data_IF_375158505423
#
_entry.id   IF_375158505423
#
_cell.length_a   1.000
_cell.length_b   1.000
_cell.length_c   1.000
_cell.angle_alpha   90.00
_cell.angle_beta   90.00
_cell.angle_gamma   90.00
#
_symmetry.space_group_name_H-M   'P 1'
#
loop_
_entity.id
_entity.type
_entity.pdbx_description
1 polymer ?
#
# COMPACT_ATOMS: atom_id res chain seq x y z
N UNK A 1 -45.50 27.64 29.31
CA UNK A 1 -45.54 28.40 28.70
C UNK A 1 -44.55 29.33 28.27
N UNK A 2 -43.54 29.81 27.41
CA UNK A 2 -43.22 31.07 27.49
C UNK A 2 -43.78 32.37 26.83
N UNK A 3 -44.13 33.37 27.59
CA UNK A 3 -45.59 34.14 27.42
C UNK A 3 -44.94 35.04 26.01
N UNK A 4 -43.61 35.29 25.82
CA UNK A 4 -43.26 36.11 24.19
C UNK A 4 -42.03 35.22 23.68
N UNK A 5 -42.23 34.27 23.14
CA UNK A 5 -41.26 33.29 22.75
C UNK A 5 -40.61 34.15 21.63
N UNK A 6 -39.42 34.15 21.09
CA UNK A 6 -38.30 34.76 20.04
C UNK A 6 -38.90 33.98 19.05
N UNK A 7 -39.18 34.58 18.07
CA UNK A 7 -39.47 33.88 17.01
C UNK A 7 -38.29 33.48 16.09
N UNK A 8 -37.59 33.97 15.84
CA UNK A 8 -36.34 33.25 15.97
C UNK A 8 -36.60 31.60 16.24
N UNK A 9 -35.98 31.14 17.25
CA UNK A 9 -35.89 30.33 17.78
C UNK A 9 -36.77 29.36 18.74
N UNK A 10 -38.29 29.89 18.71
CA UNK A 10 -39.56 29.84 18.98
C UNK A 10 -39.15 29.41 20.87
N UNK A 11 -38.62 30.08 21.28
CA UNK A 11 -38.07 29.83 22.57
C UNK A 11 -37.34 28.43 23.04
N UNK A 12 -36.54 28.25 21.86
CA UNK A 12 -35.73 27.00 22.53
C UNK A 12 -34.27 28.16 22.58
N UNK A 13 -33.98 28.94 22.51
CA UNK A 13 -32.57 29.51 22.67
C UNK A 13 -31.32 29.04 21.73
N UNK A 14 -31.83 28.28 20.90
CA UNK A 14 -30.46 28.30 19.45
C UNK A 14 -31.09 27.71 18.29
N UNK A 15 -30.87 27.83 17.21
CA UNK A 15 -31.20 27.83 15.79
C UNK A 15 -30.04 27.18 15.26
N UNK A 16 -30.66 26.33 13.84
CA UNK A 16 -29.94 25.57 13.33
C UNK A 16 -28.92 26.81 12.53
N UNK A 17 -28.04 26.07 12.29
CA UNK A 17 -26.76 27.35 10.96
C UNK A 17 -26.29 26.56 10.45
N UNK A 18 -25.68 26.63 9.03
CA UNK A 18 -24.87 25.66 8.33
C UNK A 18 -23.49 26.92 8.94
N UNK A 19 -22.24 26.06 8.99
CA UNK A 19 -21.09 26.51 9.46
C UNK A 19 -20.20 25.31 8.18
N UNK A 20 -18.95 26.86 7.59
CA UNK A 20 -18.07 26.11 6.74
C UNK A 20 -16.65 25.87 7.80
N UNK A 21 -15.88 24.84 8.08
CA UNK A 21 -15.25 24.85 9.02
C UNK A 21 -13.56 24.47 8.10
N UNK A 22 -12.50 24.77 8.37
CA UNK A 22 -11.21 24.88 7.99
C UNK A 22 -10.53 23.88 8.98
N UNK A 23 -10.05 22.63 8.40
CA UNK A 23 -9.57 21.96 9.51
C UNK A 23 -8.13 21.39 8.60
N UNK A 24 -6.98 21.65 9.00
CA UNK A 24 -6.10 21.33 8.81
C UNK A 24 -5.38 19.74 9.34
N UNK A 25 -5.53 19.53 8.09
CA UNK A 25 -4.74 17.45 8.36
C UNK A 25 -3.41 17.23 8.60
N UNK A 26 -2.47 17.15 9.47
CA UNK A 26 -1.14 17.27 9.27
C UNK A 26 -0.67 15.97 8.59
N UNK A 27 0.62 15.93 7.74
CA UNK A 27 0.98 15.20 6.73
C UNK A 27 1.50 14.10 7.80
N UNK A 28 1.34 12.35 7.59
CA UNK A 28 1.94 11.35 8.36
C UNK A 28 0.70 11.30 9.36
N UNK A 29 -0.47 12.04 9.33
CA UNK A 29 -1.59 11.33 10.21
C UNK A 29 -2.02 10.17 9.40
N UNK A 30 -2.54 8.97 10.28
CA UNK A 30 -2.75 7.50 10.04
C UNK A 30 -4.79 7.31 10.06
N UNK A 31 -4.58 6.15 9.08
CA UNK A 31 -5.68 5.58 9.46
C UNK A 31 -6.37 5.56 10.79
N UNK A 32 -8.11 5.93 10.34
CA UNK A 32 -8.67 6.15 11.80
C UNK A 32 -8.16 7.41 12.77
N UNK A 33 -7.22 8.00 12.57
CA UNK A 33 -6.70 8.99 13.41
C UNK A 33 -8.25 10.15 13.76
N UNK A 34 -8.63 10.12 15.24
CA UNK A 34 -9.54 11.33 15.32
C UNK A 34 -8.95 12.86 15.96
N UNK A 35 -9.35 13.62 14.92
CA UNK A 35 -9.08 15.24 15.17
C UNK A 35 -10.70 15.77 15.99
N UNK A 36 -9.84 16.55 17.16
CA UNK A 36 -11.09 17.38 18.02
C UNK A 36 -10.62 18.79 17.70
N UNK A 37 -11.92 19.42 17.32
CA UNK A 37 -12.06 20.95 16.65
C UNK A 37 -13.21 21.15 18.20
N UNK A 38 -12.45 21.96 19.38
CA UNK A 38 -12.89 22.30 20.78
C UNK A 38 -14.07 23.38 20.27
N UNK A 39 -14.84 23.18 20.96
CA UNK A 39 -16.07 23.98 20.77
C UNK A 39 -17.02 24.68 19.76
N UNK A 40 -16.79 23.39 18.58
CA UNK A 40 -17.54 23.63 17.32
C UNK A 40 -18.35 22.14 17.24
N UNK A 41 -18.56 21.96 18.36
CA UNK A 41 -19.69 20.89 18.34
C UNK A 41 -21.28 21.48 18.59
N UNK A 42 -22.58 21.21 18.68
CA UNK A 42 -23.96 21.76 19.00
C UNK A 42 -23.65 22.74 20.21
N UNK A 43 -24.45 23.36 20.07
CA UNK A 43 -24.87 24.61 20.88
C UNK A 43 -25.38 24.18 22.78
N UNK A 44 -24.26 24.54 23.53
CA UNK A 44 -24.87 24.49 25.20
C UNK A 44 -26.03 24.56 25.66
N UNK A 45 -26.85 23.92 26.24
CA UNK A 45 -28.45 24.14 26.79
C UNK A 45 -28.28 25.21 28.11
N UNK A 46 -28.69 26.24 28.17
CA UNK A 46 -28.93 27.08 29.40
C UNK A 46 -27.54 27.91 29.95
N UNK A 47 -27.61 28.46 28.76
CA UNK A 47 -25.94 29.31 28.81
C UNK A 47 -24.38 28.08 29.31
N UNK A 48 -24.09 26.95 28.81
CA UNK A 48 -23.46 26.00 28.31
C UNK A 48 -22.92 25.71 27.37
N UNK A 49 -21.16 25.75 27.51
CA UNK A 49 -20.81 25.61 26.33
C UNK A 49 -21.01 25.10 25.47
N UNK A 50 -19.96 25.17 24.22
CA UNK A 50 -20.73 24.59 22.85
C UNK A 50 -19.82 23.26 23.08
N UNK A 51 -20.80 22.26 22.31
CA UNK A 51 -19.42 20.50 22.46
C UNK A 51 -18.76 20.45 21.80
N UNK A 52 -17.98 19.46 21.43
CA UNK A 52 -16.88 19.44 20.46
C UNK A 52 -17.22 18.84 19.15
N UNK A 53 -16.13 18.89 18.03
CA UNK A 53 -16.44 18.42 16.95
C UNK A 53 -15.61 17.39 16.88
N UNK A 54 -15.36 15.88 16.42
CA UNK A 54 -14.83 15.00 16.21
C UNK A 54 -14.86 14.53 14.99
N UNK A 55 -13.78 14.53 13.96
CA UNK A 55 -13.47 14.19 12.76
C UNK A 55 -12.96 13.11 13.21
N UNK A 56 -13.26 11.66 12.34
CA UNK A 56 -12.77 10.40 11.98
C UNK A 56 -11.93 10.22 10.71
N UNK A 57 -11.17 10.46 10.54
CA UNK A 57 -10.28 10.34 9.23
C UNK A 57 -9.97 8.41 8.40
N UNK A 58 -10.27 8.67 7.33
CA UNK A 58 -10.02 7.18 6.52
C UNK A 58 -9.40 7.22 5.56
N UNK A 59 -7.91 6.62 5.43
CA UNK A 59 -7.34 6.79 4.12
C UNK A 59 -7.74 5.99 3.19
N UNK A 60 -8.00 6.56 2.00
CA UNK A 60 -8.54 5.46 0.87
C UNK A 60 -7.48 4.75 0.48
N UNK A 61 -7.97 3.54 0.18
CA UNK A 61 -7.29 2.77 -0.83
C UNK A 61 -6.31 3.38 -1.78
N UNK A 62 -5.28 2.90 -2.08
CA UNK A 62 -4.56 3.10 -3.87
C UNK A 62 -4.36 2.04 -4.42
N UNK A 63 -4.61 2.35 -5.45
CA UNK A 63 -4.02 1.32 -6.81
C UNK A 63 -2.81 0.62 -6.46
N UNK A 64 -2.02 1.31 -6.56
CA UNK A 64 -0.52 0.44 -6.67
C UNK A 64 0.37 0.44 -5.38
N UNK A 65 -0.55 1.10 -4.26
CA UNK A 65 0.52 1.42 -3.10
C UNK A 65 -0.89 0.87 -1.88
N UNK A 66 -0.24 -0.01 -0.98
CA UNK A 66 -0.13 -0.03 0.31
C UNK A 66 0.48 0.32 1.44
N UNK A 67 0.03 1.43 2.30
CA UNK A 67 0.72 2.08 3.31
C UNK A 67 0.41 1.12 4.24
N UNK A 68 1.58 0.88 5.07
CA UNK A 68 1.64 0.70 6.53
C UNK A 68 2.12 1.37 7.35
N UNK A 69 2.04 2.17 8.33
CA UNK A 69 2.84 3.60 9.29
C UNK A 69 3.40 4.28 7.98
N UNK A 70 4.31 4.46 8.38
CA UNK A 70 4.91 5.47 7.36
C UNK A 70 5.61 4.73 6.02
N UNK A 71 6.10 3.25 6.01
CA UNK A 71 6.54 2.64 4.54
C UNK A 71 5.23 2.44 3.69
N UNK A 72 5.65 2.82 2.81
CA UNK A 72 4.58 2.23 1.56
C UNK A 72 5.25 0.65 0.68
N UNK A 73 4.36 0.40 0.63
CA UNK A 73 4.67 -1.50 -0.36
C UNK A 73 3.90 -1.12 -1.93
N UNK A 74 4.42 -1.51 -3.05
CA UNK A 74 4.34 -1.39 -4.26
C UNK A 74 4.68 -3.23 -5.01
N UNK A 75 3.42 -3.43 -5.82
CA UNK A 75 3.85 -4.67 -6.97
C UNK A 75 4.01 -4.39 -7.80
N UNK A 76 5.64 -4.45 -8.64
CA UNK A 76 5.52 -4.16 -9.55
C UNK A 76 6.18 -5.34 -10.57
N UNK A 77 5.34 -5.34 -11.73
CA UNK A 77 5.22 -6.67 -12.63
C UNK A 77 6.74 -6.53 -13.56
N UNK A 78 7.71 -7.58 -13.53
CA UNK A 78 8.51 -7.54 -14.58
C UNK A 78 8.62 -8.72 -15.45
N UNK A 79 9.73 -8.01 -16.93
CA UNK A 79 9.52 -10.06 -17.60
C UNK A 79 10.47 -11.01 -16.74
N UNK A 80 10.15 -12.14 -17.40
CA UNK A 80 11.05 -13.39 -17.35
C UNK A 80 12.02 -12.89 -17.66
N UNK A 81 12.66 -12.49 -18.57
CA UNK A 81 13.60 -12.07 -19.11
C UNK A 81 14.62 -11.09 -18.46
N UNK A 82 13.83 -9.70 -17.79
CA UNK A 82 14.41 -8.86 -17.21
C UNK A 82 15.07 -9.44 -16.11
N UNK A 83 14.49 -10.71 -15.19
CA UNK A 83 14.30 -11.36 -13.58
C UNK A 83 15.91 -11.79 -13.89
N UNK A 84 15.85 -13.04 -15.63
CA UNK A 84 16.92 -13.51 -15.50
C UNK A 84 18.28 -13.07 -15.60
N UNK A 85 17.63 -12.01 -17.03
CA UNK A 85 19.45 -11.67 -17.70
C UNK A 85 19.87 -9.84 -17.23
N UNK A 86 19.03 -9.67 -15.55
CA UNK A 86 19.19 -8.66 -15.16
C UNK A 86 18.80 -6.97 -15.58
N UNK A 87 18.42 -6.01 -15.29
CA UNK A 87 18.48 -4.64 -15.97
C UNK A 87 18.03 -3.77 -15.45
N UNK A 88 16.68 -3.26 -15.43
CA UNK A 88 16.31 -1.76 -14.85
C UNK A 88 15.10 -1.71 -15.27
N UNK A 89 14.08 -0.98 -14.49
CA UNK A 89 12.46 -0.54 -14.59
C UNK A 89 12.52 0.78 -14.03
N UNK A 90 11.16 1.82 -14.17
CA UNK A 90 10.86 2.65 -13.76
C UNK A 90 9.99 2.45 -12.30
N UNK A 91 9.67 3.39 -11.48
CA UNK A 91 8.63 3.37 -10.79
C UNK A 91 7.80 4.34 -10.76
N UNK A 92 7.13 4.95 -10.47
CA UNK A 92 6.56 6.53 -9.84
C UNK A 92 6.22 6.42 -8.68
N UNK A 93 7.04 7.66 -8.07
CA UNK A 93 6.63 7.56 -6.22
C UNK A 93 5.92 8.51 -6.31
N UNK A 94 5.09 8.65 -5.11
CA UNK A 94 3.90 9.54 -4.35
C UNK A 94 4.33 10.73 -4.39
N UNK A 95 4.86 11.35 -4.79
CA UNK A 95 5.45 12.46 -5.09
C UNK A 95 5.59 13.23 -6.46
N UNK A 96 5.19 11.60 -7.22
CA UNK A 96 5.12 11.65 -8.72
C UNK A 96 6.51 11.77 -9.64
N UNK A 97 7.58 11.99 -9.15
CA UNK A 97 8.89 11.48 -9.47
C UNK A 97 9.06 10.31 -10.04
N UNK A 98 10.13 10.31 -11.04
CA UNK A 98 10.02 8.80 -11.19
C UNK A 98 11.80 8.51 -11.06
N UNK A 99 11.77 7.30 -10.69
CA UNK A 99 12.68 6.53 -9.90
C UNK A 99 12.90 5.04 -10.39
N UNK A 100 14.50 5.45 -11.12
CA UNK A 100 14.79 3.66 -11.53
C UNK A 100 15.69 2.66 -11.23
N UNK A 101 14.67 1.61 -10.82
CA UNK A 101 15.37 0.62 -10.23
C UNK A 101 16.02 -0.06 -10.89
N UNK A 102 17.61 -0.77 -10.50
CA UNK A 102 18.12 -2.18 -10.97
C UNK A 102 17.60 -3.26 -10.40
N UNK A 103 17.86 -4.10 -11.59
CA UNK A 103 17.32 -5.25 -11.23
C UNK A 103 18.47 -6.56 -11.55
N UNK A 104 19.21 -6.88 -10.57
CA UNK A 104 20.59 -8.15 -10.74
C UNK A 104 20.02 -8.99 -11.57
N UNK A 105 20.99 -9.76 -12.05
CA UNK A 105 20.12 -10.98 -12.88
C UNK A 105 20.11 -12.29 -11.78
N UNK A 106 19.43 -12.85 -12.30
CA UNK A 106 19.11 -13.77 -11.65
C UNK A 106 17.40 -13.43 -10.03
N UNK A 107 17.13 -12.44 -10.25
CA UNK A 107 16.56 -11.96 -9.60
C UNK A 107 15.01 -12.44 -9.05
N UNK A 108 14.65 -13.18 -8.14
CA UNK A 108 13.47 -14.22 -7.60
C UNK A 108 12.24 -13.41 -7.32
N UNK A 109 11.00 -14.38 -7.63
CA UNK A 109 9.88 -13.55 -8.10
C UNK A 109 9.67 -12.91 -6.20
N UNK A 110 9.26 -11.95 -6.13
CA UNK A 110 8.75 -11.27 -4.75
C UNK A 110 9.83 -10.35 -3.90
N UNK A 111 11.35 -10.63 -4.42
CA UNK A 111 12.49 -10.23 -4.07
C UNK A 111 11.61 -8.47 -3.61
N UNK A 112 12.51 -7.85 -2.86
CA UNK A 112 12.00 -6.34 -2.23
C UNK A 112 13.03 -5.53 -2.59
N UNK A 113 12.87 -4.49 -3.34
CA UNK A 113 13.34 -3.27 -3.38
C UNK A 113 13.12 -2.29 -2.33
N UNK A 114 14.42 -1.69 -1.76
CA UNK A 114 14.06 -0.32 -0.75
C UNK A 114 14.90 0.75 -1.94
N UNK A 115 13.64 1.97 -1.56
CA UNK A 115 13.62 3.08 -1.90
C UNK A 115 13.87 3.92 -0.47
N UNK A 116 15.02 4.24 -0.22
CA UNK A 116 15.30 5.05 1.19
C UNK A 116 14.67 6.50 1.04
N UNK A 117 13.53 7.17 2.06
CA UNK A 117 13.32 8.40 1.87
C UNK A 117 11.58 8.20 1.42
N UNK A 118 11.37 7.73 0.38
CA UNK A 118 10.51 7.47 -0.81
C UNK A 118 9.23 7.14 -0.26
N UNK A 119 8.93 6.96 1.22
CA UNK A 119 7.60 6.46 2.05
C UNK A 119 6.86 7.61 2.60
N UNK A 120 5.90 7.52 3.67
CA UNK A 120 5.10 8.40 3.84
C UNK A 120 6.01 9.40 5.20
N UNK A 121 5.80 10.97 5.38
CA UNK A 121 5.79 11.76 6.64
C UNK A 121 5.57 10.86 7.60
N UNK A 122 6.26 10.44 8.75
CA UNK A 122 5.78 10.67 10.50
C UNK A 122 5.52 11.67 10.61
N UNK A 123 4.25 11.40 11.64
CA UNK A 123 3.22 12.52 12.15
C UNK A 123 4.54 13.20 13.16
N UNK A 124 4.53 14.34 13.04
CA UNK A 124 5.03 15.37 14.08
C UNK A 124 6.96 15.25 14.38
N UNK A 125 6.99 14.42 13.26
CA UNK A 125 8.77 14.20 13.24
C UNK A 125 8.92 14.42 12.18
N UNK A 126 10.62 14.92 11.44
CA UNK A 126 11.05 15.11 10.52
C UNK A 126 11.45 14.07 9.60
N UNK A 127 11.24 12.67 9.81
CA UNK A 127 11.59 11.44 9.61
C UNK A 127 10.15 11.17 8.31
N UNK A 128 10.80 10.33 7.20
CA UNK A 128 10.17 9.40 6.26
C UNK A 128 10.43 8.58 6.30
N UNK A 129 9.04 7.75 6.41
CA UNK A 129 9.28 6.02 6.01
C UNK A 129 10.02 5.77 4.44
N UNK A 130 9.82 4.59 3.69
CA UNK A 130 10.25 4.15 2.74
C UNK A 130 9.65 3.11 1.59
N UNK A 131 9.86 3.13 0.67
CA UNK A 131 9.23 2.61 -0.29
C UNK A 131 9.81 1.11 -1.18
N UNK A 132 8.95 0.22 -0.53
CA UNK A 132 8.95 -1.51 -0.55
C UNK A 132 8.65 -1.58 -2.09
N UNK A 133 9.77 -1.88 -2.89
CA UNK A 133 9.20 -2.50 -4.13
C UNK A 133 9.19 -4.15 -4.16
N UNK A 134 8.27 -4.58 -4.58
CA UNK A 134 8.05 -5.96 -4.38
C UNK A 134 8.12 -6.13 -6.09
N UNK A 135 9.00 -7.08 -6.27
CA UNK A 135 8.93 -7.86 -7.81
C UNK A 135 7.91 -8.88 -8.21
N UNK A 136 7.23 -8.56 -8.89
CA UNK A 136 6.50 -9.98 -9.42
C UNK A 136 6.77 -10.57 -11.15
N UNK A 137 7.39 -11.58 -10.77
CA UNK A 137 8.05 -12.46 -12.32
C UNK A 137 7.02 -12.75 -13.19
N UNK A 138 6.67 -12.21 -14.16
CA UNK A 138 5.74 -12.50 -15.53
C UNK A 138 5.89 -13.44 -16.29
N UNK A 139 5.09 -14.56 -15.91
CA UNK A 139 5.61 -15.80 -17.00
C UNK A 139 4.28 -15.65 -18.31
N UNK A 140 5.92 -15.82 -19.34
CA UNK A 140 5.04 -15.08 -20.99
C UNK A 140 3.55 -15.85 -21.37
N UNK A 141 2.79 -15.17 -21.60
CA UNK A 141 1.32 -15.68 -22.60
C UNK A 141 1.74 -15.34 -23.88
N UNK A 142 0.78 -16.37 -24.13
CA UNK A 142 0.59 -16.34 -25.85
C UNK A 142 1.36 -16.51 -26.80
N UNK A 143 2.50 -17.32 -26.58
CA UNK A 143 3.95 -17.66 -26.98
C UNK A 143 3.77 -17.75 -28.78
N UNK A 144 4.34 -17.06 -29.91
CA UNK A 144 4.64 -17.39 -31.14
C UNK A 144 5.60 -19.15 -31.04
N UNK A 145 5.61 -19.37 -32.23
CA UNK A 145 6.21 -20.30 -32.60
C UNK A 145 7.88 -20.47 -32.01
N UNK A 146 8.29 -19.41 -32.64
CA UNK A 146 9.64 -18.72 -32.67
C UNK A 146 10.65 -18.94 -30.99
N UNK A 147 9.05 -18.28 -30.12
CA UNK A 147 9.22 -17.88 -28.57
C UNK A 147 8.95 -19.21 -28.35
N UNK A 148 8.57 -20.00 -28.75
CA UNK A 148 8.48 -21.35 -27.71
C UNK A 148 9.62 -22.09 -27.96
N UNK A 149 10.06 -22.60 -29.43
CA UNK A 149 11.32 -23.23 -29.70
C UNK A 149 12.03 -22.68 -28.88
N UNK A 150 12.65 -21.38 -28.50
CA UNK A 150 13.59 -20.47 -28.20
C UNK A 150 13.60 -21.23 -26.78
N UNK A 151 12.68 -21.47 -26.37
CA UNK A 151 12.38 -21.63 -24.70
C UNK A 151 12.44 -22.89 -24.57
N UNK A 152 12.16 -24.07 -25.69
CA UNK A 152 12.73 -25.57 -25.17
C UNK A 152 13.86 -25.69 -25.25
N UNK A 153 14.81 -25.42 -26.23
CA UNK A 153 16.04 -25.17 -26.36
C UNK A 153 16.82 -24.53 -25.23
N UNK A 154 16.51 -23.45 -24.44
CA UNK A 154 16.94 -23.05 -23.65
C UNK A 154 16.74 -24.03 -22.42
N UNK A 155 15.39 -24.83 -22.26
CA UNK A 155 15.18 -25.95 -21.30
C UNK A 155 16.09 -27.19 -21.36
N UNK A 156 16.81 -27.41 -22.84
CA UNK A 156 17.21 -28.49 -22.90
C UNK A 156 18.97 -28.15 -22.67
N UNK A 157 19.43 -27.42 -22.79
CA UNK A 157 20.65 -26.36 -21.57
C UNK A 157 20.74 -26.51 -20.55
N UNK A 158 19.79 -26.38 -19.80
CA UNK A 158 19.70 -26.02 -18.54
C UNK A 158 19.43 -26.96 -17.32
N UNK A 159 20.66 -26.74 -16.64
CA UNK A 159 21.01 -27.83 -15.63
C UNK A 159 20.14 -27.94 -14.03
N UNK A 160 20.12 -28.44 -13.18
CA UNK A 160 19.37 -28.46 -11.62
C UNK A 160 19.82 -26.96 -10.92
N UNK A 161 21.29 -26.81 -11.42
CA UNK A 161 21.33 -25.38 -10.82
C UNK A 161 20.71 -23.81 -11.52
N UNK A 162 20.04 -24.08 -12.47
CA UNK A 162 19.09 -23.15 -13.19
C UNK A 162 18.39 -23.17 -12.28
N UNK A 163 17.72 -24.07 -11.82
CA UNK A 163 16.21 -24.20 -11.13
C UNK A 163 15.97 -24.73 -9.64
N UNK A 164 17.37 -24.71 -8.80
CA UNK A 164 17.47 -25.23 -7.61
C UNK A 164 15.97 -25.96 -6.20
N UNK A 165 15.26 -24.00 -6.80
CA UNK A 165 13.95 -24.16 -5.82
C UNK A 165 12.95 -25.70 -6.49
N UNK A 166 12.91 -25.76 -7.81
CA UNK A 166 11.90 -26.83 -8.18
C UNK A 166 12.28 -28.02 -7.91
N UNK A 167 13.95 -28.13 -8.59
CA UNK A 167 14.63 -29.38 -8.10
C UNK A 167 14.61 -30.46 -6.78
N UNK A 168 14.81 -29.46 -6.16
CA UNK A 168 14.90 -29.42 -4.39
C UNK A 168 13.47 -29.79 -4.30
N UNK A 169 12.64 -29.03 -4.54
CA UNK A 169 11.14 -29.16 -3.95
C UNK A 169 10.68 -30.92 -4.19
N UNK A 170 10.71 -31.40 -5.21
CA UNK A 170 10.39 -32.03 -6.23
C UNK A 170 11.07 -33.33 -5.35
N UNK A 171 12.31 -33.05 -5.15
CA UNK A 171 13.05 -34.83 -4.26
C UNK A 171 12.16 -34.53 -3.34
N UNK A 172 12.20 -33.47 -2.59
CA UNK A 172 12.03 -33.59 -0.89
C UNK A 172 10.37 -34.48 -0.81
N UNK A 173 9.55 -33.91 -1.76
CA UNK A 173 7.92 -34.22 -2.22
C UNK A 173 7.96 -35.98 -1.97
N UNK A 174 8.76 -36.76 -2.92
CA UNK A 174 8.91 -37.69 -3.67
C UNK A 174 9.90 -38.60 -2.18
N UNK A 175 10.81 -38.36 -1.65
CA UNK A 175 11.27 -38.85 -0.08
C UNK A 175 10.12 -38.84 0.63
N UNK A 176 9.31 -38.19 0.61
CA UNK A 176 7.77 -37.99 1.64
C UNK A 176 6.84 -38.98 1.12
N UNK A 177 6.73 -39.40 -0.01
CA UNK A 177 6.04 -40.29 -0.45
C UNK A 177 6.34 -41.09 -0.60
N UNK A 178 7.69 -41.63 -0.57
CA UNK A 178 8.23 -42.69 0.12
C UNK A 178 8.20 -43.58 1.05
N UNK A 179 8.73 -42.64 2.25
CA UNK A 179 8.23 -42.93 3.75
C UNK A 179 7.07 -43.40 3.99
N UNK A 180 5.81 -43.11 3.01
CA UNK A 180 4.42 -43.80 3.35
C UNK A 180 4.56 -44.97 3.00
N UNK A 181 5.17 -45.47 1.77
CA UNK A 181 4.74 -46.56 1.15
C UNK A 181 5.55 -47.82 2.10
N UNK A 182 6.12 -47.26 3.05
CA UNK A 182 7.02 -48.22 3.74
C UNK A 182 6.52 -48.25 5.15
N UNK A 183 5.00 -48.09 5.59
CA UNK A 183 4.41 -48.32 7.06
C UNK A 183 3.30 -49.69 6.40
#
# INVERSE_FOLDING_TARGET
TIKDPCPKCAGQGRVTEERSLSVNIPAGIEDGTRIRLANEGEAGLRGGPSGDLYIFLAVKPHEFFQRDGADLYCKVPISMTTAALGGSFEVATLDGTQTKVKVPEGTQNGRQFRLKGKGMPVLRQPNVGDLYIQTAVETPQNLSRRQRELLEEFEQLSSKDNSPQSSGFFARMKDFFESFGEN
#
